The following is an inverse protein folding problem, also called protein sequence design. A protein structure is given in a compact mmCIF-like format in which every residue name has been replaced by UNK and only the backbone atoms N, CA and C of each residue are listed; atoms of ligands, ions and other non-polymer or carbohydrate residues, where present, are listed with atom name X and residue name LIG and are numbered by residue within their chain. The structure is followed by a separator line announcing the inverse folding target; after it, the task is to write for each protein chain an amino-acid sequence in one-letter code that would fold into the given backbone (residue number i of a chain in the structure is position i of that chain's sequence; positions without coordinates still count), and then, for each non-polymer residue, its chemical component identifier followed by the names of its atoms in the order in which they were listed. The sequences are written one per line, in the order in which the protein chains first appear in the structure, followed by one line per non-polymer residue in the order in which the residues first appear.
data_IF_716235598912
#
_entry.id   IF_716235598912
#
_cell.length_a   1.000
_cell.length_b   1.000
_cell.length_c   1.000
_cell.angle_alpha   90.00
_cell.angle_beta   90.00
_cell.angle_gamma   90.00
#
_symmetry.space_group_name_H-M   'P 1'
#
loop_
_entity.id
_entity.type
_entity.pdbx_description
1 polymer ?
#
# COMPACT_ATOMS: atom_id res chain seq x y z
N UNK A 1 -5.62 -3.08 -2.11
CA UNK A 1 -4.31 -2.53 -2.86
C UNK A 1 -4.01 -1.28 -1.85
N UNK A 2 -2.30 -1.49 -1.83
CA UNK A 2 -1.75 -0.65 -1.06
C UNK A 2 -0.10 -0.34 -1.56
N UNK A 3 -0.08 0.99 -1.64
CA UNK A 3 0.51 2.26 -2.22
C UNK A 3 1.49 2.69 -1.34
N UNK A 4 3.18 2.41 -1.95
CA UNK A 4 4.26 2.77 -0.78
C UNK A 4 3.71 2.83 1.09
N UNK A 5 2.80 1.77 1.48
CA UNK A 5 2.78 1.62 3.11
C UNK A 5 3.88 1.91 3.59
N UNK A 6 3.79 2.05 4.25
CA UNK A 6 4.75 2.03 6.24
C UNK A 6 4.30 0.83 6.48
N UNK A 7 5.51 -0.05 7.56
CA UNK A 7 4.97 -1.30 8.03
C UNK A 7 3.60 -0.77 9.36
N UNK A 8 2.96 0.61 9.89
CA UNK A 8 2.58 0.36 10.50
C UNK A 8 1.05 1.59 10.07
N UNK A 9 -0.07 1.18 10.67
CA UNK A 9 -0.96 2.04 10.02
C UNK A 9 -1.91 2.54 10.95
N UNK A 10 -2.13 3.89 11.33
CA UNK A 10 -2.58 4.67 12.53
C UNK A 10 -4.29 4.61 11.65
N UNK A 11 -5.73 4.47 12.27
CA UNK A 11 -6.69 4.64 12.13
C UNK A 11 -7.20 5.70 12.80
N UNK A 12 -6.65 6.05 14.25
CA UNK A 12 -7.12 7.65 14.98
C UNK A 12 -6.28 8.59 15.18
N UNK A 13 -6.78 9.57 14.61
CA UNK A 13 -5.90 10.85 15.02
C UNK A 13 -6.40 11.86 16.10
N UNK A 14 -5.47 12.04 17.20
CA UNK A 14 -5.68 13.08 17.88
C UNK A 14 -5.21 14.58 17.53
N UNK A 15 -5.62 15.56 18.21
CA UNK A 15 -5.49 16.46 18.64
C UNK A 15 -3.82 17.04 18.43
N UNK A 16 -3.57 15.86 19.42
CA UNK A 16 -1.83 16.07 19.81
C UNK A 16 -1.05 15.53 19.03
N UNK A 17 -1.31 14.90 17.61
CA UNK A 17 -0.58 14.43 16.62
C UNK A 17 0.24 15.74 15.40
N UNK A 18 -0.68 16.49 15.95
CA UNK A 18 -0.30 17.71 14.83
C UNK A 18 1.09 18.72 15.48
N UNK A 19 1.14 18.11 16.93
CA UNK A 19 2.38 19.01 17.27
C UNK A 19 3.46 18.22 17.87
N UNK A 20 3.56 16.74 17.27
CA UNK A 20 5.03 16.22 17.66
C UNK A 20 4.67 14.99 18.05
N UNK A 21 5.67 13.60 17.19
CA UNK A 21 5.91 12.79 17.39
C UNK A 21 5.77 11.90 18.73
N UNK A 22 4.18 11.27 18.73
CA UNK A 22 4.51 10.40 19.31
C UNK A 22 3.89 9.13 18.64
N UNK A 23 4.72 7.72 19.21
CA UNK A 23 4.46 6.65 18.65
C UNK A 23 2.78 6.12 19.19
N UNK A 24 1.80 5.87 17.87
CA UNK A 24 0.33 6.28 18.55
C UNK A 24 0.10 4.92 18.80
N UNK A 25 -0.71 4.77 20.49
CA UNK A 25 -0.85 3.79 20.75
C UNK A 25 -1.72 2.81 20.47
N UNK A 26 -2.13 3.07 19.30
CA UNK A 26 -3.43 2.69 18.20
C UNK A 26 -2.35 2.17 16.59
N UNK A 27 -1.33 2.55 16.60
CA UNK A 27 -0.39 1.99 15.52
C UNK A 27 -0.64 0.16 14.92
N UNK A 28 -1.34 -0.23 14.02
CA UNK A 28 -1.60 -1.09 13.38
C UNK A 28 -0.40 -1.41 12.67
N UNK A 29 0.49 -3.14 13.32
CA UNK A 29 1.04 -3.60 12.14
C UNK A 29 0.45 -4.22 10.91
N UNK A 30 0.55 -3.61 10.09
CA UNK A 30 -0.06 -4.43 8.40
C UNK A 30 0.67 -5.82 8.09
N UNK A 31 1.50 -6.22 8.53
CA UNK A 31 2.05 -7.81 7.75
C UNK A 31 1.28 -8.48 8.69
N UNK A 32 0.55 -8.93 9.57
CA UNK A 32 -0.16 -9.47 10.47
C UNK A 32 -1.50 -9.73 9.63
N UNK A 33 -2.18 -8.54 9.45
CA UNK A 33 -3.33 -8.04 8.49
C UNK A 33 -3.41 -8.91 7.18
N UNK A 34 -2.62 -8.47 6.75
CA UNK A 34 -2.45 -9.17 5.16
C UNK A 34 -2.02 -10.41 5.20
N UNK A 35 -0.99 -11.17 6.37
CA UNK A 35 -1.20 -12.36 6.55
C UNK A 35 -2.97 -13.11 6.64
N UNK A 36 -3.52 -12.20 7.48
CA UNK A 36 -5.05 -12.89 8.05
C UNK A 36 -6.28 -12.64 6.94
N UNK A 37 -5.69 -11.79 5.91
CA UNK A 37 -6.86 -11.82 4.89
C UNK A 37 -6.80 -12.89 3.93
N UNK A 38 -8.34 -13.14 3.51
CA UNK A 38 -8.09 -13.92 2.11
C UNK A 38 -8.38 -13.21 0.90
N UNK A 39 -8.57 -11.76 0.50
CA UNK A 39 -8.59 -11.18 -0.11
C UNK A 39 -6.69 -11.11 -1.09
N UNK A 40 -7.20 -11.31 -2.11
CA UNK A 40 -5.34 -10.90 -2.86
C UNK A 40 -5.14 -9.46 -2.57
N UNK A 41 -4.18 -9.21 -2.54
CA UNK A 41 -3.58 -7.63 -1.82
C UNK A 41 -2.73 -7.59 -2.99
N UNK A 42 -2.53 -6.28 -3.76
CA UNK A 42 -1.60 -5.85 -4.82
C UNK A 42 -1.00 -4.72 -3.75
N UNK A 43 0.52 -4.91 -3.85
CA UNK A 43 1.17 -4.28 -2.94
C UNK A 43 2.35 -3.42 -4.01
N UNK A 44 2.45 -2.10 -4.15
CA UNK A 44 2.90 -1.09 -5.60
C UNK A 44 3.87 -0.24 -4.09
N UNK A 45 4.85 -0.23 -5.06
CA UNK A 45 5.88 0.08 -4.41
C UNK A 45 6.92 1.33 -5.36
N UNK A 46 8.01 2.05 -5.53
CA UNK A 46 8.77 3.02 -6.35
C UNK A 46 10.18 1.47 -6.19
N UNK A 47 10.45 1.39 -7.66
CA UNK A 47 11.72 0.36 -8.08
C UNK A 47 12.77 0.82 -7.55
N UNK A 48 13.06 2.37 -6.79
CA UNK A 48 14.32 2.55 -6.16
C UNK A 48 14.23 2.54 -4.57
N UNK A 49 13.22 2.37 -4.10
CA UNK A 49 12.84 1.82 -2.84
C UNK A 49 13.62 1.09 -2.30
N UNK A 50 13.68 -0.39 -3.49
CA UNK A 50 14.34 -1.73 -3.13
C UNK A 50 13.98 -2.73 -2.49
N UNK A 51 14.99 -2.44 -1.38
CA UNK A 51 14.49 -3.16 0.51
C UNK A 51 13.96 -2.54 1.48
N UNK A 52 14.11 -1.19 0.81
CA UNK A 52 13.68 -0.09 2.42
C UNK A 52 11.69 -0.46 2.01
N UNK A 53 11.30 -0.19 0.75
CA UNK A 53 10.12 -0.56 0.43
C UNK A 53 9.13 -1.81 1.69
N UNK A 54 8.10 -1.21 2.03
CA UNK A 54 7.99 -2.22 3.10
C UNK A 54 7.64 -3.79 2.13
N UNK A 55 6.35 -3.35 0.84
CA UNK A 55 6.45 -4.30 -0.08
C UNK A 55 7.46 -5.67 -0.45
N UNK A 56 8.99 -4.98 -0.29
CA UNK A 56 9.86 -6.05 0.07
C UNK A 56 9.81 -7.33 0.66
N UNK A 57 9.22 -6.60 2.04
CA UNK A 57 8.59 -7.74 3.16
C UNK A 57 7.61 -8.88 3.32
N UNK A 58 6.79 -8.28 2.31
CA UNK A 58 5.64 -9.15 1.72
C UNK A 58 5.69 -9.81 0.59
N UNK A 59 7.14 -9.78 -0.14
CA UNK A 59 7.42 -10.62 -1.30
C UNK A 59 7.36 -11.88 -1.55
N UNK A 60 6.97 -13.03 -2.18
CA UNK A 60 6.65 -14.65 -1.93
C UNK A 60 5.49 -15.05 -1.19
N UNK A 61 4.61 -14.01 -0.52
CA UNK A 61 3.34 -13.95 0.01
C UNK A 61 2.17 -14.93 -0.88
N UNK A 62 1.68 -15.56 -0.70
CA UNK A 62 0.79 -16.35 -1.99
C UNK A 62 -0.63 -15.85 -2.30
N UNK A 63 -0.99 -14.73 -1.37
CA UNK A 63 -2.13 -13.84 -1.56
C UNK A 63 -1.30 -12.36 -1.88
N UNK A 64 -0.38 -11.87 -2.27
CA UNK A 64 0.43 -10.92 -2.38
C UNK A 64 0.77 -10.90 -4.00
N UNK A 65 0.49 -9.78 -4.49
CA UNK A 65 0.99 -9.01 -6.20
C UNK A 65 1.98 -7.79 -5.47
N UNK A 66 3.43 -8.13 -5.53
CA UNK A 66 4.03 -7.18 -6.24
C UNK A 66 4.33 -6.32 -6.94
N UNK A 67 4.33 -5.23 -6.94
CA UNK A 67 4.69 -4.55 -8.42
C UNK A 67 5.33 -2.94 -7.89
N UNK A 68 6.56 -3.37 -8.69
CA UNK A 68 7.62 -2.03 -8.94
C UNK A 68 6.86 -1.10 -10.20
N UNK A 69 6.96 0.36 -9.71
CA UNK A 69 7.04 1.09 -10.44
C UNK A 69 8.03 2.31 -10.93
N UNK A 70 8.27 2.47 -11.86
CA UNK A 70 9.42 3.70 -11.79
C UNK A 70 9.82 4.55 -10.52
N UNK A 71 11.21 5.29 -10.42
CA UNK A 71 11.05 6.18 -9.04
C UNK A 71 11.13 5.68 -7.95
N UNK A 72 11.31 6.67 -6.98
CA UNK A 72 11.43 6.39 -5.70
C UNK A 72 10.04 6.59 -5.14
N UNK A 73 9.88 6.39 -3.64
CA UNK A 73 8.62 6.60 -3.30
C UNK A 73 7.80 7.71 -3.39
N UNK A 74 7.68 8.47 -3.91
CA UNK A 74 7.04 9.42 -5.26
C UNK A 74 6.60 8.99 -6.51
N UNK A 75 7.38 8.19 -6.71
CA UNK A 75 7.23 7.74 -8.30
C UNK A 75 7.40 8.51 -9.25
N UNK A 76 9.06 9.63 -9.17
CA UNK A 76 9.26 10.61 -9.60
C UNK A 76 8.37 11.47 -9.87
N UNK A 77 6.76 11.85 -9.24
CA UNK A 77 5.74 12.36 -9.64
C UNK A 77 4.63 11.91 -11.07
N UNK A 78 5.02 10.57 -11.78
CA UNK A 78 4.00 10.11 -12.60
C UNK A 78 3.52 9.60 -11.81
N UNK A 79 2.02 10.38 -11.59
CA UNK A 79 0.83 9.85 -10.82
C UNK A 79 -0.04 9.41 -12.07
N UNK A 80 0.32 9.50 -13.31
CA UNK A 80 -0.58 9.23 -14.55
C UNK A 80 -0.28 7.56 -14.66
N UNK A 81 0.98 7.37 -14.39
CA UNK A 81 1.25 5.79 -14.75
C UNK A 81 0.77 5.25 -12.93
N UNK A 82 1.24 5.76 -12.54
CA UNK A 82 0.15 5.33 -11.06
C UNK A 82 -1.33 4.90 -11.27
N UNK A 83 -1.66 6.11 -11.98
CA UNK A 83 -3.43 5.89 -12.28
C UNK A 83 -3.51 4.79 -12.56
N UNK A 84 -2.94 4.91 -14.70
CA UNK A 84 -3.17 3.68 -14.66
C UNK A 84 -3.42 2.01 -14.03
N UNK A 85 -2.36 2.29 -13.74
CA UNK A 85 -1.98 0.83 -12.74
C UNK A 85 -3.13 0.40 -12.02
N UNK A 86 -3.15 1.38 -10.96
CA UNK A 86 -4.45 1.49 -10.40
C UNK A 86 -6.15 0.90 -11.01
N UNK A 87 -6.26 1.48 -12.47
CA UNK A 87 -6.98 1.42 -13.01
C UNK A 87 -7.09 -0.16 -13.67
N UNK A 88 -5.97 -0.62 -14.12
CA UNK A 88 -5.47 -2.13 -14.76
C UNK A 88 -6.03 -3.16 -14.10
N UNK A 89 -5.64 -2.95 -12.53
CA UNK A 89 -5.72 -3.71 -11.30
C UNK A 89 -7.40 -4.04 -10.84
N UNK A 90 -8.43 -3.01 -10.82
CA UNK A 90 -9.82 -3.32 -10.46
C UNK A 90 -10.18 -4.38 -11.57
N UNK A 91 -10.91 -5.18 -10.89
CA UNK A 91 -11.85 -6.37 -11.29
C UNK A 91 -12.87 -5.55 -12.49
N UNK A 92 -13.58 -6.22 -13.27
CA UNK A 92 -14.59 -5.61 -14.23
C UNK A 92 -15.39 -5.11 -13.87
N UNK A 93 -15.93 -3.87 -14.19
CA UNK A 93 -17.03 -2.91 -13.58
C UNK A 93 -18.01 -4.15 -13.84
N UNK A 94 -18.57 -4.90 -12.66
CA UNK A 94 -20.31 -5.47 -13.12
C UNK A 94 -21.34 -4.15 -13.47
N UNK A 95 -21.47 -3.72 -14.82
CA UNK A 95 -22.37 -3.34 -15.75
C UNK A 95 -23.22 -4.06 -14.74
N UNK A 96 -24.71 -2.66 -14.33
CA UNK A 96 -25.56 -2.74 -13.85
C UNK A 96 -26.94 -2.52 -14.50
N UNK A 97 -27.03 -3.66 -15.79
CA UNK A 97 -28.53 -4.12 -16.71
C UNK A 97 -29.54 -4.47 -15.05
N UNK A 98 -29.97 -3.46 -14.47
CA UNK A 98 -31.33 -4.07 -14.18
C UNK A 98 -32.21 -4.10 -15.60
#
# INVERSE_FOLDING_TARGET
MVISPDPEAVFEIHVGDWFGSTRHDGALAIAPEIARTKVPVICVHGAEEGADSFCATLTGKPNVTDVALPGGHHYDGDYDALGARIAASQPPRTDGTH
#
